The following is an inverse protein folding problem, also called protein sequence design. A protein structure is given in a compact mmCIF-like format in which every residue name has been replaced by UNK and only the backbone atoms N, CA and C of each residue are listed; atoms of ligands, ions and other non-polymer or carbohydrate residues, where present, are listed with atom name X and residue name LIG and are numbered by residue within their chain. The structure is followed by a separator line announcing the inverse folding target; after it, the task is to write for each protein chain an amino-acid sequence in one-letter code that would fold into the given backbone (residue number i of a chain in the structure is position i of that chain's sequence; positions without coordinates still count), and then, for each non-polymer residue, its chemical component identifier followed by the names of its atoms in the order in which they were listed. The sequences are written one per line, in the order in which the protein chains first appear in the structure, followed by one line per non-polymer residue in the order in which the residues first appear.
data_IF_727766829575
#
_entry.id   IF_727766829575
#
_cell.length_a   1.000
_cell.length_b   1.000
_cell.length_c   1.000
_cell.angle_alpha   90.00
_cell.angle_beta   90.00
_cell.angle_gamma   90.00
#
_symmetry.space_group_name_H-M   'P 1'
#
loop_
_entity.id
_entity.type
_entity.pdbx_description
1 polymer ?
#
# COMPACT_ATOMS: atom_id res chain seq x y z
N UNK A 1 -0.70 -9.84 9.69
CA UNK A 1 -0.36 -8.37 10.63
C UNK A 1 -1.84 -7.60 11.08
N UNK A 2 -2.07 -6.65 11.21
CA UNK A 2 -3.72 -5.78 11.45
C UNK A 2 -3.27 -4.59 11.69
N UNK A 3 -2.04 -4.12 11.69
CA UNK A 3 -1.54 -2.70 12.38
C UNK A 3 -1.84 -1.72 11.92
N UNK A 4 -1.92 -0.37 12.18
CA UNK A 4 -2.31 0.76 11.73
C UNK A 4 -1.22 1.20 10.27
N UNK A 5 -0.35 0.65 10.38
CA UNK A 5 0.60 0.78 9.00
C UNK A 5 0.17 0.58 7.90
N UNK A 6 -1.10 -0.85 8.00
CA UNK A 6 -1.60 -1.26 6.56
C UNK A 6 -0.44 -2.06 6.28
N UNK A 7 -0.98 -3.44 5.07
CA UNK A 7 -0.08 -4.20 4.31
C UNK A 7 1.51 -3.14 4.05
N UNK A 8 2.29 -4.78 4.07
CA UNK A 8 3.53 -4.20 3.72
C UNK A 8 4.42 -5.14 2.72
N UNK A 9 4.58 -4.48 1.04
CA UNK A 9 4.78 -5.25 0.02
C UNK A 9 5.94 -4.18 -0.68
N UNK A 10 6.59 -4.27 0.18
CA UNK A 10 7.76 -2.92 -0.61
C UNK A 10 9.04 -3.66 -0.82
N UNK A 11 9.24 -4.86 -0.64
CA UNK A 11 10.05 -5.73 -0.50
C UNK A 11 10.35 -5.89 -2.39
N UNK A 12 11.36 -6.47 -3.02
CA UNK A 12 11.40 -6.80 -4.61
C UNK A 12 10.70 -7.47 -5.05
N UNK A 13 10.29 -8.72 -4.03
CA UNK A 13 9.54 -9.91 -4.16
C UNK A 13 7.99 -10.15 -4.15
N UNK A 14 7.61 -8.71 -3.62
CA UNK A 14 6.34 -8.25 -3.18
C UNK A 14 5.53 -8.42 -4.10
N UNK A 15 3.86 -8.58 -3.89
CA UNK A 15 3.15 -8.41 -5.19
C UNK A 15 1.81 -7.20 -4.17
N UNK A 16 1.07 -5.74 -4.58
CA UNK A 16 0.36 -5.21 -4.40
C UNK A 16 -1.50 -6.16 -4.72
N UNK A 17 -0.71 -6.80 -5.75
CA UNK A 17 -2.52 -7.38 -6.86
C UNK A 17 -2.45 -8.76 -5.66
N UNK A 18 -1.17 -9.30 -5.46
CA UNK A 18 -1.02 -10.63 -4.93
C UNK A 18 -1.62 -10.60 -2.96
N UNK A 19 -1.32 -9.27 -2.74
CA UNK A 19 -1.43 -8.85 -1.19
C UNK A 19 -3.56 -8.82 -1.73
N UNK A 20 -3.76 -8.19 -2.58
CA UNK A 20 -5.24 -7.70 -2.36
C UNK A 20 -5.89 -9.10 -2.83
N UNK A 21 -5.45 -10.22 -3.17
CA UNK A 21 -6.00 -11.24 -3.59
C UNK A 21 -5.88 -11.83 -2.13
N UNK A 22 -4.96 -12.08 -1.27
CA UNK A 22 -4.84 -12.65 -0.28
C UNK A 22 -6.25 -12.25 0.99
N UNK A 23 -5.76 -10.74 1.12
CA UNK A 23 -6.74 -10.20 2.08
C UNK A 23 -8.02 -10.47 2.03
N UNK A 24 -8.77 -10.60 0.22
CA UNK A 24 -10.29 -11.32 0.01
C UNK A 24 -10.06 -12.40 0.51
N UNK A 25 -9.23 -13.57 0.48
CA UNK A 25 -9.08 -15.05 0.75
C UNK A 25 -9.45 -15.00 2.05
N UNK A 26 -8.29 -14.07 2.94
CA UNK A 26 -8.93 -14.71 3.96
C UNK A 26 -9.95 -13.62 4.74
N UNK A 27 -10.41 -13.30 4.32
CA UNK A 27 -11.88 -12.47 4.88
C UNK A 27 -12.59 -13.84 4.53
N UNK A 28 -12.86 -14.44 3.96
CA UNK A 28 -13.75 -15.59 3.25
C UNK A 28 -13.46 -17.06 3.80
N UNK A 29 -12.35 -16.89 4.63
CA UNK A 29 -12.18 -18.17 5.66
C UNK A 29 -13.20 -18.52 6.60
N UNK A 30 -13.64 -19.20 6.85
CA UNK A 30 -14.44 -19.65 8.33
C UNK A 30 -13.60 -19.93 9.23
N UNK A 31 -13.10 -19.37 10.08
CA UNK A 31 -11.95 -19.85 10.58
C UNK A 31 -12.50 -18.81 12.18
N UNK A 32 -12.45 -19.84 13.52
CA UNK A 32 -12.83 -18.94 14.54
C UNK A 32 -11.85 -18.53 15.49
N UNK A 33 -10.47 -18.26 14.84
CA UNK A 33 -9.44 -17.61 15.74
C UNK A 33 -8.43 -17.18 14.41
N UNK A 34 -7.96 -15.43 14.61
CA UNK A 34 -7.43 -14.89 13.67
C UNK A 34 -5.84 -14.74 14.45
N UNK A 35 -5.08 -15.04 14.75
CA UNK A 35 -3.66 -14.75 14.86
C UNK A 35 -2.77 -13.79 14.26
N UNK A 36 -2.50 -12.77 14.76
CA UNK A 36 -1.53 -12.14 14.08
C UNK A 36 -0.90 -12.13 14.62
N UNK A 37 1.12 -12.48 14.04
CA UNK A 37 2.01 -12.39 14.38
C UNK A 37 2.72 -11.05 14.67
N UNK A 38 1.92 -9.89 14.31
CA UNK A 38 2.71 -8.50 14.87
C UNK A 38 1.36 -7.96 15.23
N UNK A 39 1.67 -7.39 16.47
CA UNK A 39 1.18 -6.90 17.54
C UNK A 39 -0.73 -6.40 18.04
N UNK A 40 -1.21 -7.33 16.57
CA UNK A 40 -2.96 -6.92 17.18
C UNK A 40 -3.18 -8.51 18.04
N UNK A 41 -2.27 -9.34 18.52
CA UNK A 41 -2.27 -10.46 18.80
C UNK A 41 -3.44 -11.58 18.63
N UNK A 42 -4.30 -11.98 19.10
CA UNK A 42 -4.91 -13.16 18.89
C UNK A 42 -7.13 -12.39 18.66
N UNK A 43 -7.60 -12.48 17.65
CA UNK A 43 -8.72 -12.48 17.69
C UNK A 43 -9.62 -13.54 17.67
N UNK A 44 -11.05 -13.57 18.30
CA UNK A 44 -12.27 -14.90 18.04
C UNK A 44 -13.29 -14.18 17.77
N UNK A 45 -13.80 -12.58 17.86
CA UNK A 45 -14.97 -12.54 17.08
C UNK A 45 -14.66 -12.25 16.10
N UNK A 46 -15.65 -12.64 14.58
CA UNK A 46 -15.58 -12.39 13.43
C UNK A 46 -15.93 -11.07 12.96
N UNK A 47 -16.67 -9.93 13.75
CA UNK A 47 -17.04 -8.87 13.19
C UNK A 47 -15.35 -7.82 13.36
N UNK A 48 -14.97 -7.97 14.79
CA UNK A 48 -13.93 -7.69 15.13
C UNK A 48 -12.64 -7.62 14.13
N UNK A 49 -12.77 -8.98 13.96
CA UNK A 49 -11.52 -9.37 12.61
C UNK A 49 -11.87 -8.60 11.55
N UNK A 50 -13.00 -8.70 10.63
CA UNK A 50 -13.54 -8.39 9.49
C UNK A 50 -13.39 -6.16 9.32
N UNK A 51 -13.23 -5.83 11.10
CA UNK A 51 -13.36 -4.47 10.76
C UNK A 51 -11.93 -4.25 10.72
N UNK A 52 -10.65 -4.51 11.46
CA UNK A 52 -9.57 -4.59 11.86
C UNK A 52 -9.08 -5.31 10.08
N UNK A 53 -8.90 -6.18 9.45
CA UNK A 53 -9.30 -6.52 8.30
C UNK A 53 -9.29 -5.23 6.97
N UNK A 54 -10.54 -4.80 6.98
CA UNK A 54 -10.33 -3.59 6.55
C UNK A 54 -10.03 -2.08 6.76
N UNK A 55 -9.98 -1.67 8.12
CA UNK A 55 -8.91 -0.94 8.30
C UNK A 55 -7.50 -0.99 7.31
N UNK A 56 -7.18 -2.15 7.96
CA UNK A 56 -5.78 -2.83 7.51
C UNK A 56 -5.87 -2.55 5.92
N UNK A 57 -6.36 -2.88 4.84
CA UNK A 57 -6.62 -2.85 3.44
C UNK A 57 -6.65 -2.09 2.78
N UNK A 58 -7.79 -0.92 3.90
CA UNK A 58 -7.99 0.35 3.68
C UNK A 58 -6.57 1.48 3.35
N UNK A 59 -5.08 0.70 4.37
CA UNK A 59 -4.13 1.93 3.91
C UNK A 59 -3.78 1.76 2.41
N UNK A 60 -4.05 0.78 1.02
CA UNK A 60 -3.90 0.70 0.42
C UNK A 60 -4.36 1.99 -0.65
N UNK A 61 -5.79 2.07 -0.09
CA UNK A 61 -6.33 2.97 -1.07
C UNK A 61 -6.21 4.40 -0.48
N UNK A 62 -5.93 5.11 0.90
CA UNK A 62 -5.40 5.93 1.44
C UNK A 62 -3.49 6.29 0.60
N UNK A 63 -3.42 5.43 0.23
CA UNK A 63 -2.08 5.51 -0.36
C UNK A 63 -2.27 6.16 -1.88
N UNK A 64 -3.22 4.88 -2.62
CA UNK A 64 -3.50 5.89 -4.11
C UNK A 64 -4.06 7.13 -3.47
N UNK A 65 -4.59 7.21 -2.98
CA UNK A 65 -5.51 9.19 -2.90
C UNK A 65 -4.52 10.01 -2.96
N UNK A 66 -3.61 9.76 -1.93
CA UNK A 66 -1.95 10.52 -1.52
C UNK A 66 -1.32 10.83 -2.99
N UNK A 67 -0.81 9.74 -3.53
CA UNK A 67 -0.42 9.54 -4.48
C UNK A 67 -1.33 10.83 -5.84
N UNK A 68 -2.60 10.56 -5.90
CA UNK A 68 -3.05 11.29 -6.75
C UNK A 68 -3.31 12.97 -6.65
N UNK A 69 -3.19 12.94 -5.36
CA UNK A 69 -2.96 14.05 -4.58
C UNK A 69 -1.47 14.89 -4.96
N UNK A 70 -0.48 13.70 -4.86
CA UNK A 70 0.86 14.54 -4.99
C UNK A 70 0.65 14.83 -6.96
N UNK A 71 0.01 13.99 -7.64
CA UNK A 71 0.35 13.95 -8.74
C UNK A 71 -0.69 15.19 -9.66
N UNK A 72 -1.73 15.67 -8.46
CA UNK A 72 -2.72 17.50 -9.12
C UNK A 72 -1.33 17.70 -8.75
N UNK A 73 -0.87 18.20 -7.84
CA UNK A 73 0.18 19.25 -7.17
C UNK A 73 0.58 19.41 -9.05
N UNK A 74 1.58 18.94 -9.04
CA UNK A 74 2.24 18.28 -10.37
C UNK A 74 2.79 17.18 -10.84
N UNK A 75 3.14 17.34 -12.37
CA UNK A 75 3.72 15.92 -13.00
C UNK A 75 5.44 15.13 -11.75
N UNK A 76 5.27 14.41 -11.71
CA UNK A 76 6.50 13.70 -11.05
C UNK A 76 7.43 12.19 -11.09
N UNK A 77 8.40 12.15 -11.36
CA UNK A 77 9.31 11.08 -11.48
C UNK A 77 8.76 10.22 -10.33
N UNK A 78 9.17 8.96 -10.55
CA UNK A 78 8.96 7.99 -9.00
C UNK A 78 10.09 8.06 -8.26
N UNK A 79 11.32 8.82 -8.07
CA UNK A 79 12.32 9.28 -7.23
C UNK A 79 11.57 10.42 -6.81
N UNK A 80 10.96 11.47 -7.42
CA UNK A 80 10.18 12.69 -6.57
C UNK A 80 9.18 11.57 -5.49
N UNK A 81 8.49 11.24 -6.11
CA UNK A 81 7.27 10.67 -5.34
C UNK A 81 7.45 9.94 -4.17
N UNK A 82 9.21 8.76 -4.25
CA UNK A 82 9.46 8.55 -3.35
C UNK A 82 10.02 9.24 -1.63
N UNK A 83 10.60 10.66 -2.44
CA UNK A 83 11.15 11.46 -0.88
C UNK A 83 9.89 12.53 -0.82
N UNK A 84 8.81 11.87 -1.12
CA UNK A 84 7.13 12.46 -0.30
C UNK A 84 7.09 11.73 1.34
N UNK A 85 7.66 10.55 1.11
CA UNK A 85 7.51 9.65 2.62
C UNK A 85 6.33 9.15 2.54
N UNK A 86 5.57 8.53 1.66
CA UNK A 86 4.40 7.95 1.53
C UNK A 86 3.95 7.03 2.78
N UNK A 87 4.50 6.12 3.14
CA UNK A 87 5.01 4.98 3.86
C UNK A 87 5.30 4.84 5.42
N UNK A 88 6.29 5.79 5.67
CA UNK A 88 7.29 6.24 6.49
C UNK A 88 7.41 7.92 7.16
N UNK A 89 7.00 7.48 8.06
CA UNK A 89 7.30 9.81 8.21
C UNK A 89 8.42 10.24 8.10
N UNK A 90 8.87 11.20 7.68
CA UNK A 90 10.07 12.42 7.42
C UNK A 90 10.39 11.94 8.79
N UNK A 91 11.65 11.56 8.21
CA UNK A 91 12.97 11.67 9.13
C UNK A 91 13.45 10.32 9.43
N UNK A 92 12.47 9.06 9.18
CA UNK A 92 12.63 7.61 9.59
C UNK A 92 14.30 7.40 8.28
N UNK A 93 15.36 6.92 9.40
CA UNK A 93 16.02 6.38 8.46
C UNK A 93 16.77 5.23 8.77
N UNK A 94 16.48 4.35 8.14
CA UNK A 94 16.68 2.75 7.75
C UNK A 94 17.11 2.65 6.63
N UNK A 95 17.95 1.62 6.21
CA UNK A 95 18.52 1.36 4.70
C UNK A 95 17.68 1.16 3.81
N UNK A 96 16.05 0.14 4.13
CA UNK A 96 15.42 -0.44 3.62
C UNK A 96 14.08 1.06 2.68
N UNK A 97 14.61 1.97 3.63
CA UNK A 97 12.96 2.56 3.59
C UNK A 97 13.18 3.49 2.07
N UNK A 98 14.24 3.96 1.64
CA UNK A 98 14.04 4.21 0.44
C UNK A 98 13.49 3.08 -0.55
N UNK A 99 14.05 2.34 -0.44
CA UNK A 99 13.84 0.49 -1.76
C UNK A 99 12.62 0.44 -1.31
N UNK A 100 11.81 0.46 0.05
CA UNK A 100 10.29 -0.03 0.09
C UNK A 100 9.56 1.16 -0.55
N UNK A 101 9.55 2.20 0.10
CA UNK A 101 8.91 3.21 -1.01
C UNK A 101 8.70 3.87 -2.25
N UNK A 102 9.96 3.28 -2.87
CA UNK A 102 9.80 3.08 -4.41
C UNK A 102 9.49 2.17 -4.89
N UNK A 103 9.59 1.00 -4.61
CA UNK A 103 8.56 -0.56 -4.79
C UNK A 103 6.84 -0.29 -4.09
N UNK A 104 6.78 0.51 -3.31
CA UNK A 104 5.41 0.28 -3.15
C UNK A 104 5.00 1.33 -4.42
N UNK A 105 5.44 2.33 -4.83
CA UNK A 105 4.96 3.39 -4.93
C UNK A 105 4.91 3.18 -6.87
N UNK A 106 5.74 2.52 -7.24
CA UNK A 106 5.86 1.17 -8.24
C UNK A 106 4.86 0.90 -8.75
N UNK A 107 4.39 -0.38 -7.53
CA UNK A 107 3.52 -1.33 -7.87
C UNK A 107 1.92 -0.39 -7.78
N UNK A 108 1.72 0.78 -7.42
CA UNK A 108 0.65 1.74 -7.20
C UNK A 108 -0.01 2.10 -8.33
N UNK A 109 1.31 3.41 -8.99
CA UNK A 109 1.40 3.75 -9.90
C UNK A 109 0.90 3.02 -11.42
N UNK A 110 1.86 1.86 -11.08
CA UNK A 110 1.24 0.72 -12.16
C UNK A 110 0.29 -0.12 -12.03
N UNK A 111 -0.68 0.02 -10.81
CA UNK A 111 -2.34 -0.36 -10.95
C UNK A 111 -2.92 0.64 -11.13
N UNK A 112 -2.91 2.13 -11.09
CA UNK A 112 -3.22 2.94 -11.32
C UNK A 112 -3.53 3.35 -12.56
N UNK A 113 -2.58 3.05 -13.71
CA UNK A 113 -2.07 2.79 -15.01
C UNK A 113 -2.90 1.95 -16.16
N UNK A 114 -3.24 0.97 -15.54
CA UNK A 114 -4.27 -0.05 -15.81
C UNK A 114 -5.05 0.27 -15.12
N UNK A 115 -5.93 1.11 -14.45
CA UNK A 115 -7.50 1.64 -14.13
C UNK A 115 -7.32 3.08 -14.86
N UNK A 116 -6.51 3.53 -16.01
CA UNK A 116 -6.30 5.05 -16.50
C UNK A 116 -6.79 6.30 -15.73
N UNK A 117 -5.90 5.97 -14.57
CA UNK A 117 -5.91 7.45 -14.17
C UNK A 117 -4.76 8.03 -13.71
N UNK A 118 -3.62 7.32 -14.14
CA UNK A 118 -2.09 8.34 -14.32
C UNK A 118 -1.72 7.63 -15.68
N UNK A 119 -0.62 8.02 -16.15
CA UNK A 119 -0.18 7.71 -17.21
C UNK A 119 1.59 8.29 -17.18
N UNK A 120 2.65 7.31 -17.59
CA UNK A 120 4.10 8.20 -17.56
C UNK A 120 4.33 8.35 -18.93
N UNK A 121 4.71 9.72 -18.87
CA UNK A 121 5.78 9.81 -20.55
C UNK A 121 7.24 9.22 -20.85
N UNK A 122 7.36 9.79 -22.25
CA UNK A 122 8.67 9.37 -22.34
C UNK A 122 10.12 9.69 -21.37
N UNK A 123 10.14 10.31 -20.48
CA UNK A 123 10.31 11.24 -19.23
C UNK A 123 10.62 10.09 -18.03
N UNK A 124 10.10 9.12 -17.92
CA UNK A 124 9.55 8.72 -16.23
C UNK A 124 8.65 9.38 -15.81
N UNK A 125 8.27 10.28 -16.19
CA UNK A 125 7.40 10.91 -15.33
C UNK A 125 5.84 10.78 -15.19
N UNK A 126 5.35 10.92 -14.37
CA UNK A 126 4.20 10.22 -14.04
C UNK A 126 3.69 11.59 -13.67
N UNK A 127 2.10 11.68 -14.60
CA UNK A 127 0.74 12.30 -14.95
C UNK A 127 -0.30 11.60 -14.08
N UNK A 128 -1.23 12.72 -13.85
CA UNK A 128 -2.96 12.41 -14.17
C UNK A 128 -3.10 12.09 -15.26
N UNK A 129 -4.15 11.20 -15.68
CA UNK A 129 -4.38 10.83 -16.58
C UNK A 129 -5.88 11.68 -16.99
#
# INVERSE_FOLDING_TARGET
DLTGFGPYYGDATSSLADFQRSLERVKDLDARVWVTSHHRGVLTDRQAFLQALARFAGKIDERNDKLLGYLRERPQTLDELAQRHLLFPPGADQPYIDSAERHTIAQHLAQLARQGRVRVDGSATWHLA
#
